data_IF_779142016013
#
_entry.id   IF_779142016013
#
_cell.length_a   1.000
_cell.length_b   1.000
_cell.length_c   1.000
_cell.angle_alpha   90.00
_cell.angle_beta   90.00
_cell.angle_gamma   90.00
#
_symmetry.space_group_name_H-M   'P 1'
#
loop_
_entity.id
_entity.type
_entity.pdbx_description
1 polymer ?
#
# COMPACT_ATOMS: atom_id res chain seq x y z
N UNK A 1 1.85 0.58 14.71
CA UNK A 1 1.34 -0.27 13.81
C UNK A 1 2.26 -1.14 12.62
N UNK A 2 2.85 -2.52 12.93
CA UNK A 2 3.01 -3.31 12.05
C UNK A 2 2.47 -3.54 10.14
N UNK A 3 3.49 -2.90 9.41
CA UNK A 3 2.96 -3.27 7.93
C UNK A 3 4.32 -4.32 7.14
N UNK A 4 3.51 -5.48 6.73
CA UNK A 4 4.25 -6.73 6.39
C UNK A 4 3.84 -6.88 4.80
N UNK A 5 4.36 -6.73 4.22
CA UNK A 5 5.03 -7.03 2.80
C UNK A 5 6.20 -8.14 2.05
N UNK A 6 5.39 -8.90 1.23
CA UNK A 6 6.45 -10.06 0.09
C UNK A 6 7.58 -8.98 -0.48
N UNK A 7 9.05 -9.66 -0.14
CA UNK A 7 10.20 -8.92 -0.73
C UNK A 7 10.29 -9.21 -1.65
N UNK A 8 9.83 -9.91 -2.66
CA UNK A 8 9.69 -10.42 -4.42
C UNK A 8 9.08 -9.89 -4.73
N UNK A 9 7.81 -9.37 -4.00
CA UNK A 9 6.47 -8.64 -4.77
C UNK A 9 7.11 -7.07 -5.01
N UNK A 10 7.51 -6.66 -3.43
CA UNK A 10 8.52 -5.38 -3.75
C UNK A 10 9.57 -5.31 -4.37
N UNK A 11 10.60 -6.05 -5.05
CA UNK A 11 11.29 -6.16 -6.10
C UNK A 11 10.87 -5.96 -7.36
N UNK A 12 10.03 -6.21 -7.83
CA UNK A 12 9.22 -6.59 -8.74
C UNK A 12 8.52 -4.67 -8.73
N UNK A 13 7.98 -4.63 -8.13
CA UNK A 13 7.27 -3.57 -7.93
C UNK A 13 8.40 -1.79 -7.97
N UNK A 14 9.43 -2.57 -7.86
CA UNK A 14 10.85 -1.44 -7.56
C UNK A 14 11.17 -1.62 -9.47
N UNK A 15 11.37 -2.40 -9.96
CA UNK A 15 11.69 -2.95 -11.26
C UNK A 15 10.56 -2.90 -12.72
N UNK A 16 9.36 -2.85 -12.21
CA UNK A 16 8.50 -2.57 -13.16
C UNK A 16 7.51 -1.28 -13.01
N UNK A 17 7.47 -0.71 -11.78
CA UNK A 17 6.85 0.22 -11.19
C UNK A 17 7.57 1.43 -10.96
N UNK A 18 8.56 1.44 -10.37
CA UNK A 18 9.30 2.51 -9.77
C UNK A 18 9.22 2.82 -8.65
N UNK A 19 8.38 2.07 -7.90
CA UNK A 19 7.88 2.34 -6.62
C UNK A 19 7.96 1.15 -5.59
N UNK A 20 8.17 1.23 -4.02
CA UNK A 20 8.72 0.49 -3.11
C UNK A 20 7.62 0.13 -2.19
N UNK A 21 7.44 -0.74 -1.13
CA UNK A 21 6.96 -1.19 -0.26
C UNK A 21 7.58 -0.11 0.93
N UNK A 22 8.97 0.32 1.04
CA UNK A 22 9.24 1.14 1.88
C UNK A 22 9.04 2.01 1.40
N UNK A 23 8.69 3.02 0.18
CA UNK A 23 8.08 4.35 0.45
C UNK A 23 6.88 4.62 0.69
N UNK A 24 5.57 3.49 0.37
CA UNK A 24 4.47 3.33 0.38
C UNK A 24 4.20 3.01 2.14
N UNK A 25 5.04 2.60 2.40
CA UNK A 25 4.99 2.36 4.27
C UNK A 25 5.44 3.50 4.76
N UNK A 26 6.50 4.18 5.00
CA UNK A 26 6.87 5.46 5.08
C UNK A 26 5.64 6.85 4.71
N UNK A 27 4.89 6.45 3.95
CA UNK A 27 3.89 7.84 3.52
C UNK A 27 2.30 7.04 4.71
N UNK A 28 2.64 5.63 4.42
CA UNK A 28 1.02 5.24 5.32
C UNK A 28 1.57 5.68 7.19
N UNK A 29 2.27 5.38 7.32
CA UNK A 29 3.45 5.77 8.49
C UNK A 29 3.65 7.01 8.95
N UNK A 30 3.38 7.89 8.09
CA UNK A 30 3.38 9.84 8.59
C UNK A 30 2.55 10.11 7.95
N UNK A 31 1.35 9.70 8.31
CA UNK A 31 -0.31 9.94 7.75
C UNK A 31 -0.47 10.37 6.46
N UNK A 32 0.49 10.18 5.43
CA UNK A 32 -0.04 11.45 3.97
C UNK A 32 -1.01 10.34 3.63
N UNK A 33 -1.83 9.99 3.94
CA UNK A 33 -2.88 9.13 2.96
C UNK A 33 -3.69 10.17 2.68
N UNK A 34 -4.73 10.24 1.38
CA UNK A 34 -5.35 10.96 0.47
C UNK A 34 -6.91 10.41 1.19
N UNK A 35 -7.05 8.84 0.95
CA UNK A 35 -8.04 8.16 1.43
C UNK A 35 -7.58 6.62 1.39
N UNK A 36 -8.97 6.08 2.38
CA UNK A 36 -9.07 4.56 2.30
C UNK A 36 -10.20 3.98 1.90
N UNK A 37 -10.17 3.17 0.59
CA UNK A 37 -11.67 3.10 -0.09
C UNK A 37 -11.88 1.26 0.34
N UNK A 38 -13.23 0.97 0.29
CA UNK A 38 -13.37 -0.55 0.26
C UNK A 38 -13.03 -1.06 -1.28
N UNK A 39 -12.33 -1.87 -1.60
CA UNK A 39 -11.79 -3.32 -2.14
C UNK A 39 -13.22 -3.79 -3.23
N UNK A 40 -13.75 -3.42 -4.05
CA UNK A 40 -14.92 -3.96 -4.70
C UNK A 40 -14.94 -5.54 -5.31
N UNK A 41 -13.70 -5.63 -5.44
CA UNK A 41 -12.65 -6.88 -6.31
C UNK A 41 -12.66 -7.70 -5.31
N UNK A 42 -12.51 -7.82 -3.93
CA UNK A 42 -12.00 -8.66 -3.25
C UNK A 42 -12.97 -8.28 -1.73
N UNK A 43 -13.38 -9.08 -1.32
CA UNK A 43 -13.93 -9.22 0.39
C UNK A 43 -12.67 -9.17 1.08
N UNK A 44 -13.01 -8.14 2.27
CA UNK A 44 -12.32 -8.06 3.04
C UNK A 44 -11.22 -7.40 3.05
N UNK A 45 -10.43 -6.78 1.68
CA UNK A 45 -9.28 -5.84 1.54
C UNK A 45 -9.71 -4.48 1.61
N UNK A 46 -8.80 -3.37 1.53
CA UNK A 46 -9.38 -2.12 1.49
C UNK A 46 -8.17 -1.54 0.41
N UNK A 47 -8.11 -0.08 -0.06
CA UNK A 47 -7.17 0.35 -0.75
C UNK A 47 -6.49 1.67 0.03
N UNK A 48 -5.59 2.10 0.63
CA UNK A 48 -4.64 2.88 0.69
C UNK A 48 -4.61 3.92 -0.61
N UNK A 49 -5.09 4.97 -0.76
CA UNK A 49 -4.86 6.06 -1.91
C UNK A 49 -3.87 7.25 -1.28
N UNK A 50 -2.66 7.13 -2.45
CA UNK A 50 -1.24 7.46 -1.94
C UNK A 50 -1.15 8.79 -3.09
N UNK A 51 -0.70 9.91 -2.76
CA UNK A 51 0.46 10.32 -4.16
C UNK A 51 1.58 10.46 -3.69
N UNK A 52 1.91 9.65 -4.60
CA UNK A 52 3.91 9.54 -4.73
C UNK A 52 4.21 9.93 -5.94
N UNK A 53 4.92 10.79 -6.14
CA UNK A 53 6.17 11.05 -7.47
C UNK A 53 5.02 11.91 -8.36
N UNK A 54 4.22 12.37 -8.07
CA UNK A 54 3.07 13.29 -9.78
C UNK A 54 2.26 12.04 -9.50
N UNK A 55 1.76 11.19 -8.88
CA UNK A 55 0.42 9.77 -9.49
C UNK A 55 -0.24 9.21 -8.46
N UNK A 56 -1.53 9.13 -8.35
CA UNK A 56 -1.96 8.90 -7.26
C UNK A 56 -2.13 7.23 -7.50
N UNK A 57 -1.57 6.66 -6.48
CA UNK A 57 -1.57 5.32 -5.96
C UNK A 57 -2.49 4.16 -5.10
N UNK A 58 -3.38 3.50 -5.47
CA UNK A 58 -4.44 2.57 -5.11
C UNK A 58 -3.42 0.93 -4.61
N UNK A 59 -3.36 1.10 -3.45
CA UNK A 59 -2.19 0.34 -2.63
C UNK A 59 -3.13 -0.85 -2.10
N UNK A 60 -3.45 -2.18 -2.28
CA UNK A 60 -4.47 -2.71 -1.66
C UNK A 60 -3.77 -3.61 -0.17
N UNK A 61 -4.57 -3.38 0.98
CA UNK A 61 -3.97 -3.92 2.03
C UNK A 61 -5.21 -5.07 2.68
N UNK A 62 -4.26 -5.79 3.53
CA UNK A 62 -5.58 -6.48 4.78
C UNK A 62 -5.34 -6.19 5.46
N UNK A 63 -5.91 -6.00 6.62
CA UNK A 63 -5.91 -5.57 8.09
C UNK A 63 -6.30 -7.11 8.92
N UNK A 64 -4.45 -7.37 9.38
CA UNK A 64 -4.61 -8.81 10.34
C UNK A 64 -5.35 -8.00 11.68
N UNK A 65 -6.42 -8.94 12.62
CA UNK A 65 -6.60 -8.63 13.74
C UNK A 65 -6.67 -9.69 14.43
N UNK A 66 -5.44 -10.56 14.29
CA UNK A 66 -5.15 -11.83 15.12
C UNK A 66 -3.81 -11.48 15.27
N UNK A 67 -3.12 -10.58 15.46
CA UNK A 67 -2.23 -10.74 16.49
C UNK A 67 -2.62 -9.21 17.68
#
# INVERSE_FOLDING_TARGET
MEILWDKEKNKRLILGRSVSFEEISGKILSGEILDVLDNPGRKNQQYFVLYIRGYTWAVPFLIDRQK
#
